data_IF_257511823529
#
_entry.id   IF_257511823529
#
_cell.length_a   1.000
_cell.length_b   1.000
_cell.length_c   1.000
_cell.angle_alpha   90.00
_cell.angle_beta   90.00
_cell.angle_gamma   90.00
#
_symmetry.space_group_name_H-M   'P 1'
#
loop_
_entity.id
_entity.type
_entity.pdbx_description
1 polymer ?
#
# COMPACT_ATOMS: atom_id res chain seq x y z
N UNK A 1 -15.10 -8.68 -9.33
CA UNK A 1 -15.02 -6.89 -9.05
C UNK A 1 -14.99 -5.77 -10.31
N UNK A 2 -15.16 -5.02 -10.23
CA UNK A 2 -15.51 -3.80 -11.09
C UNK A 2 -14.99 -2.71 -10.34
N UNK A 3 -13.86 -2.24 -10.93
CA UNK A 3 -13.35 -0.78 -11.09
C UNK A 3 -12.75 0.06 -11.81
N UNK A 4 -13.32 0.66 -12.22
CA UNK A 4 -12.67 1.12 -13.36
C UNK A 4 -12.60 2.95 -13.22
N UNK A 5 -10.96 3.30 -13.52
CA UNK A 5 -10.35 4.23 -13.68
C UNK A 5 -10.44 4.91 -12.10
N UNK A 6 -10.25 3.92 -10.95
CA UNK A 6 -10.20 3.86 -9.89
C UNK A 6 -11.65 4.43 -9.09
N UNK A 7 -13.08 4.06 -9.54
CA UNK A 7 -14.33 4.09 -9.26
C UNK A 7 -14.77 2.76 -9.33
N UNK A 8 -15.68 1.98 -8.23
CA UNK A 8 -15.71 0.86 -7.87
C UNK A 8 -16.03 -0.22 -6.54
N UNK A 9 -15.34 -0.95 -6.92
CA UNK A 9 -15.63 -1.68 -5.52
C UNK A 9 -14.35 -2.69 -5.61
N UNK A 10 -13.58 -2.81 -4.51
CA UNK A 10 -12.81 -3.64 -4.57
C UNK A 10 -11.96 -4.07 -3.00
N UNK A 11 -10.96 -4.89 -2.65
CA UNK A 11 -10.52 -5.14 -1.29
C UNK A 11 -9.30 -4.57 -1.19
N UNK A 12 -9.28 -3.66 0.73
CA UNK A 12 -7.97 -3.39 0.71
C UNK A 12 -8.27 -3.96 1.92
N UNK A 13 -6.93 -3.70 2.38
CA UNK A 13 -6.07 -4.35 3.45
C UNK A 13 -5.67 -5.69 3.66
N UNK A 14 -5.04 -5.86 4.01
CA UNK A 14 -4.96 -7.28 4.26
C UNK A 14 -4.55 -7.63 5.99
N UNK A 15 -4.84 -8.09 6.30
CA UNK A 15 -4.74 -8.59 8.32
C UNK A 15 -5.13 -10.30 8.47
N UNK A 16 -4.38 -10.24 9.94
CA UNK A 16 -4.92 -11.42 10.29
C UNK A 16 -4.44 -12.82 9.59
N UNK A 17 -3.08 -12.88 8.79
CA UNK A 17 -2.71 -13.77 8.07
C UNK A 17 -2.51 -15.15 9.31
N UNK A 18 -3.31 -16.15 8.25
CA UNK A 18 -3.19 -17.30 9.08
C UNK A 18 -2.02 -18.43 8.23
N UNK A 19 -1.45 -19.95 8.71
CA UNK A 19 -0.60 -20.30 8.43
C UNK A 19 -0.86 -21.07 6.88
N UNK A 20 -1.81 -21.23 6.57
CA UNK A 20 -2.86 -22.01 5.66
C UNK A 20 -2.82 -20.64 4.50
N UNK A 21 -1.86 -19.65 4.45
CA UNK A 21 -2.26 -18.20 3.87
C UNK A 21 -3.35 -17.45 3.42
N UNK A 22 -4.07 -17.91 4.07
CA UNK A 22 -5.83 -17.32 4.24
C UNK A 22 -5.37 -15.91 4.84
N UNK A 23 -6.13 -14.93 4.50
CA UNK A 23 -5.84 -13.42 5.64
C UNK A 23 -7.11 -12.56 5.42
N UNK A 24 -7.75 -12.17 6.36
CA UNK A 24 -8.96 -11.21 5.89
C UNK A 24 -8.31 -10.28 5.33
N UNK A 25 -9.42 -9.22 4.62
CA UNK A 25 -9.12 -8.33 3.92
C UNK A 25 -10.91 -7.42 3.92
N UNK A 26 -10.99 -6.01 3.60
CA UNK A 26 -12.03 -5.57 3.73
C UNK A 26 -12.57 -5.23 2.26
N UNK A 27 -13.82 -5.15 1.94
CA UNK A 27 -14.17 -4.80 0.56
C UNK A 27 -15.09 -3.80 0.90
N UNK A 28 -14.47 -2.52 -0.28
CA UNK A 28 -14.73 -1.23 -0.20
C UNK A 28 -15.09 -0.80 -1.54
N UNK A 29 -16.22 0.26 -1.69
CA UNK A 29 -16.18 1.31 -1.96
C UNK A 29 -15.21 2.18 -2.50
N UNK A 30 -14.06 2.31 -3.73
CA UNK A 30 -13.29 3.11 -4.13
C UNK A 30 -13.83 4.23 -4.66
N UNK A 31 -13.28 5.36 -4.12
CA UNK A 31 -13.81 7.01 -5.03
C UNK A 31 -11.87 7.39 -5.16
N UNK A 32 -11.81 7.66 -6.86
CA UNK A 32 -10.51 8.01 -6.97
C UNK A 32 -9.18 7.50 -6.02
N UNK A 33 -9.70 5.39 -6.01
CA UNK A 33 -8.46 5.10 -5.46
C UNK A 33 -8.50 4.65 -4.20
N UNK A 34 -9.41 5.82 -3.72
CA UNK A 34 -9.61 5.86 -2.03
C UNK A 34 -10.65 5.17 -1.35
N UNK A 35 -10.46 4.35 -0.69
CA UNK A 35 -11.50 3.22 -0.19
C UNK A 35 -12.46 4.33 1.05
N UNK A 36 -13.68 4.29 0.50
CA UNK A 36 -14.62 5.54 1.55
C UNK A 36 -15.44 4.84 1.96
N UNK A 37 -15.81 3.59 1.79
CA UNK A 37 -17.55 2.87 2.48
C UNK A 37 -16.46 1.44 2.76
N UNK A 38 -16.61 0.84 3.75
CA UNK A 38 -16.19 -0.65 4.02
C UNK A 38 -17.94 -1.26 3.60
N UNK A 39 -17.80 -1.91 3.16
CA UNK A 39 -19.18 -2.47 2.77
C UNK A 39 -19.25 -4.54 3.73
N UNK A 40 -18.48 -4.67 3.82
CA UNK A 40 -18.01 -6.12 4.51
C UNK A 40 -16.16 -6.45 4.55
N UNK A 41 -16.26 -7.59 5.76
CA UNK A 41 -14.78 -8.40 5.50
C UNK A 41 -15.21 -9.57 4.58
N UNK A 42 -13.91 -10.18 4.35
CA UNK A 42 -13.82 -11.23 3.61
C UNK A 42 -12.55 -11.93 4.18
N UNK A 43 -12.52 -13.37 4.40
CA UNK A 43 -11.80 -14.09 4.60
C UNK A 43 -11.08 -14.52 2.88
N UNK A 44 -9.62 -14.65 2.41
CA UNK A 44 -9.61 -14.72 1.18
C UNK A 44 -8.73 -16.27 1.15
N UNK A 45 -8.94 -16.95 0.95
CA UNK A 45 -8.31 -18.27 1.20
C UNK A 45 -7.33 -18.66 -0.30
N UNK A 46 -8.01 -18.17 -1.36
CA UNK A 46 -7.14 -18.62 -2.63
C UNK A 46 -7.93 -16.99 -3.18
N UNK A 47 -6.37 -16.85 -4.25
CA UNK A 47 -6.44 -16.12 -4.89
C UNK A 47 -5.40 -16.46 -6.37
N UNK A 48 -6.50 -16.57 -7.73
CA UNK A 48 -6.05 -16.82 -8.98
C UNK A 48 -6.00 -15.62 -9.75
N UNK A 49 -4.33 -14.62 -10.07
CA UNK A 49 -4.61 -13.85 -10.63
C UNK A 49 -4.53 -13.96 -12.26
N UNK A 50 -5.57 -13.59 -12.95
CA UNK A 50 -5.22 -13.14 -14.35
C UNK A 50 -4.36 -12.31 -15.05
N UNK A 51 -4.25 -11.65 -15.77
CA UNK A 51 -3.78 -10.70 -16.36
C UNK A 51 -4.75 -9.47 -16.34
N UNK A 52 -6.32 -10.09 -16.32
CA UNK A 52 -6.99 -8.50 -16.17
C UNK A 52 -8.08 -8.95 -15.44
N UNK A 53 -8.47 -10.16 -14.64
CA UNK A 53 -9.13 -10.62 -13.55
C UNK A 53 -8.49 -11.05 -12.40
N UNK A 54 -9.03 -11.10 -11.39
CA UNK A 54 -8.54 -11.85 -10.46
C UNK A 54 -9.85 -12.29 -9.62
N UNK A 55 -9.65 -14.00 -9.83
CA UNK A 55 -10.73 -14.92 -8.96
C UNK A 55 -10.62 -15.06 -7.75
N UNK A 56 -11.24 -14.42 -6.85
CA UNK A 56 -11.00 -14.93 -5.29
C UNK A 56 -11.89 -15.99 -4.44
N UNK A 57 -11.80 -17.08 -3.59
CA UNK A 57 -12.54 -18.00 -2.81
C UNK A 57 -12.53 -17.12 -1.59
N UNK A 58 -13.87 -16.87 -1.23
CA UNK A 58 -13.97 -16.18 -0.02
C UNK A 58 -14.97 -16.18 1.04
N UNK A 59 -14.69 -16.27 2.16
CA UNK A 59 -16.17 -16.35 2.92
C UNK A 59 -15.98 -15.09 3.63
N UNK A 60 -17.52 -14.32 3.55
CA UNK A 60 -18.12 -12.90 4.18
C UNK A 60 -18.12 -12.97 5.86
N UNK A 61 -17.53 -12.38 6.11
CA UNK A 61 -16.93 -11.73 7.58
C UNK A 61 -17.73 -10.72 7.61
N UNK A 62 -18.26 -10.17 9.23
CA UNK A 62 -18.58 -9.02 9.76
C UNK A 62 -17.61 -7.97 9.56
N UNK A 63 -17.96 -6.55 9.42
CA UNK A 63 -17.11 -5.41 9.06
C UNK A 63 -15.96 -5.46 10.13
N UNK A 64 -14.67 -5.53 9.99
CA UNK A 64 -13.81 -5.22 10.93
C UNK A 64 -13.32 -3.93 11.47
N UNK A 65 -14.08 -3.73 11.76
CA UNK A 65 -13.78 -2.09 12.31
C UNK A 65 -12.33 -1.78 12.41
N UNK A 66 -11.40 -2.38 13.64
CA UNK A 66 -9.87 -2.15 13.52
C UNK A 66 -9.42 -1.94 12.44
N UNK A 67 -9.67 -2.66 11.30
CA UNK A 67 -8.72 -3.02 9.98
C UNK A 67 -9.30 -1.40 9.42
N UNK A 68 -10.19 -1.08 9.31
CA UNK A 68 -11.35 -0.09 8.65
C UNK A 68 -10.59 1.32 9.31
N UNK A 69 -10.49 1.62 10.63
CA UNK A 69 -9.98 2.47 11.87
C UNK A 69 -8.26 2.70 11.09
N UNK A 70 -7.31 1.84 11.02
CA UNK A 70 -6.37 1.34 10.39
C UNK A 70 -6.08 1.94 8.95
N UNK A 71 -7.29 1.72 8.13
CA UNK A 71 -7.27 2.31 6.72
C UNK A 71 -7.53 3.78 6.44
N UNK A 72 -8.37 4.01 7.25
CA UNK A 72 -8.53 5.57 7.35
C UNK A 72 -7.47 6.43 8.30
N UNK A 73 -7.28 6.07 9.57
CA UNK A 73 -5.45 6.64 10.13
C UNK A 73 -4.67 6.78 8.81
N UNK A 74 -4.10 5.58 8.32
CA UNK A 74 -3.47 5.65 7.06
C UNK A 74 -3.45 6.33 5.66
N UNK A 75 -4.91 6.83 5.48
CA UNK A 75 -5.45 7.87 4.27
C UNK A 75 -5.45 9.15 4.55
N UNK A 76 -5.98 9.54 5.83
CA UNK A 76 -6.12 10.79 6.76
C UNK A 76 -4.83 10.96 7.06
N UNK A 77 -3.58 10.19 7.55
CA UNK A 77 -2.32 10.96 7.83
C UNK A 77 -1.27 11.26 7.28
N UNK A 78 -1.51 10.03 5.44
CA UNK A 78 -0.78 10.63 4.67
C UNK A 78 -1.47 12.15 3.83
N UNK A 79 -2.79 12.09 3.97
CA UNK A 79 -2.82 13.18 3.39
C UNK A 79 -2.67 14.68 4.30
N UNK A 80 -2.83 14.69 6.01
CA UNK A 80 -2.29 15.70 6.46
C UNK A 80 -0.73 15.57 6.67
N UNK A 81 0.13 14.58 6.62
CA UNK A 81 1.43 14.63 5.91
C UNK A 81 1.99 15.51 4.88
N UNK A 82 0.97 15.07 3.62
CA UNK A 82 1.44 15.58 2.59
C UNK A 82 1.17 17.61 2.66
N UNK A 83 -0.05 17.83 3.26
CA UNK A 83 -0.20 19.41 3.68
C UNK A 83 0.89 20.04 4.43
N UNK A 84 1.13 19.31 5.38
CA UNK A 84 2.42 19.53 6.15
C UNK A 84 3.87 19.60 5.24
N UNK A 85 3.37 18.95 4.43
CA UNK A 85 5.05 18.74 3.37
C UNK A 85 4.86 20.09 2.71
N UNK A 86 3.95 20.39 2.61
CA UNK A 86 3.84 21.53 1.22
C UNK A 86 4.17 22.70 2.12
N UNK A 87 3.95 23.34 3.41
CA UNK A 87 3.69 24.05 4.44
C UNK A 87 5.48 24.32 4.43
N UNK A 88 6.64 23.09 4.65
CA UNK A 88 7.74 23.08 4.85
C UNK A 88 8.66 23.26 3.74
N UNK A 89 7.59 23.07 2.59
CA UNK A 89 8.21 23.49 1.04
C UNK A 89 8.09 24.84 0.95
N UNK A 90 7.05 25.44 1.08
CA UNK A 90 7.08 26.97 0.86
C UNK A 90 7.78 27.81 1.75
N UNK A 91 8.06 27.53 2.77
CA UNK A 91 8.77 27.96 3.98
C UNK A 91 10.24 27.86 3.80
N UNK A 92 10.75 26.62 2.95
CA UNK A 92 12.23 26.51 2.32
C UNK A 92 12.49 27.14 0.78
N UNK A 93 11.07 26.99 0.15
CA UNK A 93 11.19 27.53 -1.42
C UNK A 93 11.84 28.80 -1.31
N UNK A 94 12.18 29.79 -0.69
CA UNK A 94 12.62 31.04 -0.81
C UNK A 94 13.84 31.23 -1.65
N UNK A 95 14.58 30.10 -1.87
CA UNK A 95 16.17 30.10 -2.16
C UNK A 95 16.43 29.04 -3.11
N UNK A 96 15.84 27.51 -2.60
CA UNK A 96 16.31 26.68 -3.44
C UNK A 96 15.27 25.34 -3.79
N UNK A 97 14.98 25.99 -5.11
CA UNK A 97 13.82 24.51 -5.63
C UNK A 97 14.43 23.16 -5.88
N UNK A 98 15.53 22.94 -5.48
CA UNK A 98 16.09 21.14 -5.34
C UNK A 98 15.67 20.72 -4.17
N UNK A 99 15.83 21.04 -2.88
CA UNK A 99 15.39 20.70 -1.82
C UNK A 99 14.13 20.61 -1.53
N UNK A 100 13.25 21.35 -2.04
CA UNK A 100 11.72 20.89 -1.71
C UNK A 100 11.14 19.88 -2.91
N UNK A 101 11.90 19.77 -4.15
CA UNK A 101 11.40 18.77 -4.86
C UNK A 101 12.32 17.64 -4.33
N UNK A 102 13.24 17.39 -3.40
CA UNK A 102 13.54 15.96 -2.58
C UNK A 102 12.96 15.98 -1.54
N UNK A 103 12.04 16.91 -0.86
CA UNK A 103 11.43 16.16 0.19
C UNK A 103 10.20 15.78 0.01
N UNK A 104 9.54 16.51 -1.21
CA UNK A 104 8.66 15.82 -1.69
C UNK A 104 8.84 14.29 -2.13
N UNK A 105 9.09 13.83 -2.87
CA UNK A 105 10.03 12.71 -3.59
C UNK A 105 10.32 11.85 -2.17
N UNK A 106 10.97 12.03 -1.13
CA UNK A 106 10.83 10.88 0.08
C UNK A 106 10.08 10.92 1.10
N UNK A 107 8.80 11.99 0.50
CA UNK A 107 7.82 12.05 1.57
C UNK A 107 6.83 11.11 0.39
N UNK A 108 6.82 10.91 -0.49
CA UNK A 108 6.01 10.22 -1.38
C UNK A 108 6.35 8.67 -1.27
N UNK A 109 7.68 8.71 -2.19
CA UNK A 109 8.27 7.14 -1.55
C UNK A 109 8.19 6.63 -0.63
N UNK A 110 8.02 7.41 0.45
CA UNK A 110 7.88 6.85 2.14
C UNK A 110 5.93 6.42 2.20
N UNK A 111 5.46 7.41 1.69
CA UNK A 111 3.84 6.95 1.78
C UNK A 111 3.34 5.40 1.02
N UNK A 112 4.17 5.89 0.09
CA UNK A 112 4.26 4.09 -1.02
C UNK A 112 4.72 3.21 -0.28
N UNK A 113 5.64 3.20 0.43
CA UNK A 113 6.73 1.57 0.47
C UNK A 113 6.00 1.55 1.96
N UNK A 114 5.47 2.62 2.98
CA UNK A 114 5.04 2.08 3.96
C UNK A 114 4.29 1.12 4.24
N UNK A 115 2.63 0.86 3.35
CA UNK A 115 1.62 0.14 3.39
C UNK A 115 2.23 -1.32 3.32
N UNK A 116 3.37 -1.51 1.99
CA UNK A 116 4.50 -2.78 1.87
C UNK A 116 5.17 -3.22 2.65
N UNK A 117 5.85 -2.36 3.59
CA UNK A 117 6.67 -2.56 4.99
C UNK A 117 5.66 -3.00 5.92
N UNK A 118 4.33 -2.70 6.49
CA UNK A 118 3.69 -2.65 7.62
C UNK A 118 3.37 -4.33 7.18
N UNK A 119 2.91 -4.84 5.62
CA UNK A 119 2.34 -6.12 5.29
C UNK A 119 3.45 -6.93 5.45
N UNK A 120 4.37 -6.72 4.88
CA UNK A 120 6.22 -7.53 5.07
C UNK A 120 6.44 -7.69 6.81
N UNK A 121 6.05 -7.00 7.67
CA UNK A 121 6.31 -7.35 9.36
C UNK A 121 5.03 -8.21 9.73
N UNK A 122 3.53 -7.98 9.40
CA UNK A 122 2.41 -8.74 9.31
C UNK A 122 3.01 -10.16 9.52
N UNK A 123 3.36 -10.26 8.06
CA UNK A 123 3.05 -12.40 7.26
C UNK A 123 4.56 -12.30 8.08
N UNK A 124 5.31 -12.17 8.27
CA UNK A 124 6.72 -12.40 9.12
C UNK A 124 6.83 -12.92 10.49
N UNK A 125 5.76 -12.44 11.27
CA UNK A 125 5.28 -12.96 12.83
C UNK A 125 4.29 -13.70 12.76
N UNK A 126 4.22 -14.70 11.35
CA UNK A 126 2.64 -15.90 10.97
C UNK A 126 4.07 -16.77 10.50
N UNK A 127 3.85 -18.39 11.25
CA UNK A 127 5.07 -19.15 10.52
C UNK A 127 4.20 -20.29 9.48
N UNK A 128 4.18 -19.86 8.16
CA UNK A 128 3.45 -20.39 7.14
C UNK A 128 3.77 -22.10 6.76
N UNK A 129 2.93 -22.45 6.36
CA UNK A 129 3.13 -24.11 5.91
C UNK A 129 4.02 -23.57 4.60
N UNK A 130 4.88 -25.14 4.47
CA UNK A 130 5.86 -25.15 3.88
C UNK A 130 5.63 -24.92 2.30
N UNK A 131 4.32 -25.45 2.14
CA UNK A 131 3.91 -24.89 0.33
C UNK A 131 3.60 -23.40 0.44
N UNK A 132 2.90 -22.81 1.19
CA UNK A 132 2.69 -21.50 1.11
C UNK A 132 3.93 -20.52 1.54
N UNK A 133 5.41 -21.03 2.27
CA UNK A 133 5.87 -20.19 2.25
C UNK A 133 6.48 -20.05 1.02
N UNK A 134 6.79 -20.95 0.25
CA UNK A 134 7.35 -20.98 -1.29
C UNK A 134 6.71 -19.83 -2.47
N UNK A 135 5.43 -19.54 -1.90
CA UNK A 135 4.72 -18.70 -2.82
C UNK A 135 4.82 -17.04 -1.97
N UNK A 136 5.05 -17.08 -0.99
CA UNK A 136 5.25 -16.10 -0.25
C UNK A 136 7.01 -15.53 -0.65
N UNK A 137 7.94 -16.05 -0.79
CA UNK A 137 9.24 -15.71 -1.19
C UNK A 137 9.00 -14.75 -2.75
N UNK A 138 8.57 -15.12 -3.76
CA UNK A 138 8.13 -14.27 -4.73
C UNK A 138 7.80 -12.65 -4.50
N UNK A 139 6.92 -12.30 -3.59
CA UNK A 139 6.18 -11.47 -3.36
C UNK A 139 7.54 -10.48 -2.59
N UNK A 140 8.55 -10.67 -1.89
CA UNK A 140 9.79 -10.37 -1.10
C UNK A 140 10.66 -9.74 -2.20
N UNK A 141 10.77 -10.22 -3.21
CA UNK A 141 12.06 -9.96 -4.39
C UNK A 141 11.01 -8.51 -5.00
N UNK A 142 10.09 -8.85 -5.18
CA UNK A 142 9.31 -7.81 -5.81
C UNK A 142 9.60 -6.52 -4.61
N UNK A 143 9.31 -6.99 -4.29
CA UNK A 143 9.53 -5.38 -3.00
C UNK A 143 10.58 -4.66 -2.83
N UNK A 144 11.75 -5.18 -2.68
CA UNK A 144 13.09 -5.03 -2.74
C UNK A 144 13.89 -4.54 -4.21
N UNK A 145 13.07 -5.15 -5.34
CA UNK A 145 13.11 -4.40 -6.54
C UNK A 145 12.62 -2.51 -6.27
N UNK A 146 11.31 -2.51 -6.12
CA UNK A 146 10.52 -1.74 -6.43
C UNK A 146 11.40 -0.52 -5.39
N UNK A 147 11.60 -0.62 -3.86
CA UNK A 147 12.59 -0.18 -2.88
C UNK A 147 13.68 0.44 -4.01
N UNK A 148 14.51 -0.57 -4.61
CA UNK A 148 15.77 -0.24 -5.40
C UNK A 148 15.40 0.36 -6.49
N UNK A 149 14.20 0.79 -7.38
CA UNK A 149 13.98 1.45 -8.40
C UNK A 149 13.56 2.86 -7.69
N UNK A 150 13.00 3.04 -6.56
CA UNK A 150 12.58 4.49 -6.15
C UNK A 150 13.73 4.60 -5.59
N UNK A 151 14.83 4.13 -4.90
CA UNK A 151 15.91 5.04 -4.82
C UNK A 151 17.05 5.29 -5.90
N UNK A 152 16.73 4.47 -6.87
CA UNK A 152 17.49 4.75 -8.23
C UNK A 152 16.98 6.08 -8.83
N UNK A 153 15.67 6.29 -8.44
CA UNK A 153 14.80 7.27 -9.16
C UNK A 153 15.40 8.81 -8.59
N UNK A 154 15.04 8.69 -7.40
CA UNK A 154 15.68 9.70 -6.33
C UNK A 154 17.17 10.27 -6.62
N UNK A 155 17.93 9.06 -6.55
CA UNK A 155 19.48 9.12 -6.61
C UNK A 155 19.90 9.92 -8.03
N UNK A 156 18.69 9.72 -9.14
CA UNK A 156 19.02 10.36 -10.66
C UNK A 156 18.28 11.43 -10.59
N UNK A 157 17.23 11.76 -9.60
CA UNK A 157 16.66 12.88 -10.03
C UNK A 157 17.33 14.22 -9.31
N UNK A 158 18.29 13.84 -8.27
CA UNK A 158 19.56 14.84 -7.14
C UNK A 158 20.57 14.82 -8.60
N UNK A 159 21.25 13.69 -9.09
CA UNK A 159 22.42 14.20 -9.95
C UNK A 159 21.81 15.17 -10.92
N UNK A 160 20.77 15.21 -11.57
CA UNK A 160 20.12 15.65 -12.51
C UNK A 160 20.44 17.19 -11.99
N UNK A 161 19.96 17.51 -10.80
CA UNK A 161 19.44 19.09 -10.23
C UNK A 161 21.13 19.52 -9.74
N UNK A 162 22.03 18.99 -9.77
CA UNK A 162 23.28 18.94 -9.98
C UNK A 162 24.36 19.25 -10.72
N UNK A 163 23.94 19.12 -12.22
CA UNK A 163 24.37 19.38 -13.36
C UNK A 163 23.84 20.38 -13.99
#
# INVERSE_FOLDING_TARGET
MSSINGFGTTFYGECDYQPDGSFVTTYWVILAFLPVIPLYSARIFYSESGLFNTQYQYEKLPVNWQQVVRIWAFVIGTAVGFVGCLDIISSVSASDNSRSTIVLLVYLTAAALLPHFLRYQAKKQVNFLPDVAIRSSFSKRHFWLLAMLAVAVICLIVYLQTL
#
